data_IF_431768062261
#
_entry.id   IF_431768062261
#
_cell.length_a   1.000
_cell.length_b   1.000
_cell.length_c   1.000
_cell.angle_alpha   90.00
_cell.angle_beta   90.00
_cell.angle_gamma   90.00
#
_symmetry.space_group_name_H-M   'P 1'
#
loop_
_entity.id
_entity.type
_entity.pdbx_description
1 polymer ?
#
# COMPACT_ATOMS: atom_id res chain seq x y z
N UNK A 1 51.02 -6.84 0.75
CA UNK A 1 49.81 -7.33 0.74
C UNK A 1 49.46 -8.81 0.86
N UNK A 2 50.25 -9.94 0.60
CA UNK A 2 50.10 -11.03 1.03
C UNK A 2 50.29 -11.22 2.33
N UNK A 3 51.52 -10.55 3.23
CA UNK A 3 51.70 -10.56 4.57
C UNK A 3 50.63 -10.14 5.34
N UNK A 4 49.69 -9.69 5.10
CA UNK A 4 48.71 -8.81 5.80
C UNK A 4 47.52 -9.87 5.81
N UNK A 5 47.45 -10.13 4.85
CA UNK A 5 46.09 -11.02 4.52
C UNK A 5 46.70 -12.68 5.09
N UNK A 6 47.41 -13.44 5.35
CA UNK A 6 48.06 -14.76 6.19
C UNK A 6 47.93 -13.51 7.61
N UNK A 7 48.03 -12.54 7.99
CA UNK A 7 47.92 -12.17 9.47
C UNK A 7 46.56 -12.46 9.94
N UNK A 8 45.92 -11.89 9.05
CA UNK A 8 44.41 -11.72 9.57
C UNK A 8 43.38 -13.15 9.10
N UNK A 9 44.19 -14.12 8.53
CA UNK A 9 43.56 -15.42 8.16
C UNK A 9 44.28 -16.82 8.75
N UNK A 10 44.49 -16.61 9.49
CA UNK A 10 45.09 -17.91 10.60
C UNK A 10 43.60 -18.14 11.37
N UNK A 11 43.50 -19.21 11.29
CA UNK A 11 42.44 -20.11 11.65
C UNK A 11 41.45 -19.76 13.27
N UNK A 12 42.92 -19.86 14.24
CA UNK A 12 42.99 -19.12 15.37
C UNK A 12 42.21 -17.76 15.52
N UNK A 13 42.60 -16.68 14.52
CA UNK A 13 42.44 -15.72 14.42
C UNK A 13 40.96 -15.08 13.86
N UNK A 14 40.27 -16.18 13.10
CA UNK A 14 39.40 -16.32 12.60
C UNK A 14 37.98 -16.48 13.42
N UNK A 15 38.44 -17.81 14.47
CA UNK A 15 37.71 -18.45 15.34
C UNK A 15 36.96 -17.47 16.18
N UNK A 16 37.85 -16.36 16.32
CA UNK A 16 37.53 -15.29 17.47
C UNK A 16 36.28 -14.27 16.83
N UNK A 17 36.17 -14.34 15.51
CA UNK A 17 34.71 -13.53 14.72
C UNK A 17 34.01 -14.72 14.06
N UNK A 18 33.79 -16.65 14.35
CA UNK A 18 33.03 -17.15 13.56
C UNK A 18 31.44 -16.87 15.02
N UNK A 19 30.28 -16.22 14.11
CA UNK A 19 29.28 -16.18 14.90
C UNK A 19 29.03 -17.63 15.69
N UNK A 20 28.41 -17.87 17.27
CA UNK A 20 28.10 -18.98 17.72
C UNK A 20 27.11 -19.48 16.81
N UNK A 21 26.37 -20.75 17.03
CA UNK A 21 24.88 -20.80 16.56
C UNK A 21 23.83 -20.36 17.26
N UNK A 22 24.09 -19.49 17.94
CA UNK A 22 22.87 -18.58 18.76
C UNK A 22 22.75 -17.24 18.29
N UNK A 23 24.55 -16.66 17.91
CA UNK A 23 24.48 -15.58 17.41
C UNK A 23 24.17 -15.61 15.77
N UNK A 24 23.68 -16.94 15.33
CA UNK A 24 23.38 -16.93 14.13
C UNK A 24 22.29 -16.92 13.74
N UNK A 25 20.91 -17.88 14.59
CA UNK A 25 20.09 -17.89 15.01
C UNK A 25 19.47 -16.76 15.18
N UNK A 26 19.94 -15.31 16.01
CA UNK A 26 19.54 -14.29 16.33
C UNK A 26 19.81 -13.34 14.70
N UNK A 27 20.94 -13.44 14.07
CA UNK A 27 21.14 -13.09 13.04
C UNK A 27 19.90 -12.80 12.12
N UNK A 28 19.48 -14.57 12.06
CA UNK A 28 18.63 -14.86 10.95
C UNK A 28 16.82 -14.06 11.08
N UNK A 29 16.62 -14.33 12.73
CA UNK A 29 15.23 -13.57 12.97
C UNK A 29 15.56 -12.05 12.42
N UNK A 30 16.73 -11.29 12.93
CA UNK A 30 16.94 -9.84 12.56
C UNK A 30 16.82 -9.63 10.81
N UNK A 31 17.12 -10.72 9.94
CA UNK A 31 16.97 -10.56 8.62
C UNK A 31 15.32 -10.49 8.30
N UNK A 32 14.98 -11.63 8.50
CA UNK A 32 12.91 -12.12 8.97
C UNK A 32 12.32 -10.39 9.36
N UNK A 33 12.91 -9.94 9.91
CA UNK A 33 11.98 -8.82 10.94
C UNK A 33 12.14 -7.95 9.60
N UNK A 34 13.72 -7.26 9.18
CA UNK A 34 13.57 -6.50 8.43
C UNK A 34 13.48 -6.74 6.72
N UNK A 35 13.09 -8.13 6.45
CA UNK A 35 12.78 -8.12 4.97
C UNK A 35 11.55 -7.11 4.37
N UNK A 36 10.53 -7.12 5.22
CA UNK A 36 9.54 -6.59 5.24
C UNK A 36 9.38 -5.32 4.97
N UNK A 37 10.41 -4.76 5.75
CA UNK A 37 10.92 -3.26 5.56
C UNK A 37 11.61 -2.76 4.24
N UNK A 38 12.45 -3.64 3.81
CA UNK A 38 13.53 -3.64 2.84
C UNK A 38 12.68 -3.94 1.60
N UNK A 39 11.18 -4.50 1.80
CA UNK A 39 10.53 -4.92 0.41
C UNK A 39 9.93 -3.46 -0.32
N UNK A 40 9.50 -2.85 0.96
CA UNK A 40 8.51 -1.72 1.35
C UNK A 40 9.52 -0.67 0.72
N UNK A 41 10.67 -0.68 0.93
CA UNK A 41 11.05 0.76 0.58
C UNK A 41 11.60 0.70 -0.57
N UNK A 42 11.86 -1.09 -1.58
CA UNK A 42 12.13 -1.27 -2.46
C UNK A 42 10.53 -0.52 -3.35
N UNK A 43 9.51 -1.33 -3.24
CA UNK A 43 7.80 -0.42 -3.72
C UNK A 43 8.12 0.76 -3.71
N UNK A 44 8.70 2.05 -2.38
CA UNK A 44 8.69 3.07 -2.56
C UNK A 44 9.64 3.72 -3.15
N UNK A 45 10.57 3.32 -3.07
CA UNK A 45 12.06 4.13 -4.22
C UNK A 45 11.85 3.41 -5.36
N UNK A 46 11.39 2.80 -6.11
CA UNK A 46 11.68 1.93 -7.14
C UNK A 46 10.21 2.77 -8.10
N UNK A 47 9.14 3.21 -7.23
CA UNK A 47 7.99 3.82 -8.27
C UNK A 47 8.10 5.12 -9.05
N UNK A 48 8.60 4.73 -10.20
CA UNK A 48 8.15 6.40 -11.08
C UNK A 48 7.36 7.10 -10.81
N UNK A 49 5.89 7.22 -10.06
CA UNK A 49 5.04 7.90 -10.03
C UNK A 49 4.49 7.86 -8.16
N UNK A 50 4.08 8.68 -7.52
CA UNK A 50 3.45 9.27 -6.42
C UNK A 50 2.62 8.08 -6.09
N UNK A 51 3.33 7.59 -4.84
CA UNK A 51 2.22 6.24 -4.12
C UNK A 51 1.46 6.73 -3.07
N UNK A 52 0.67 7.91 -3.14
CA UNK A 52 -0.01 8.18 -2.37
C UNK A 52 -1.29 7.43 -2.13
N UNK A 53 -1.40 6.67 -2.79
CA UNK A 53 -2.58 5.64 -2.75
C UNK A 53 -2.31 4.20 -2.59
N UNK A 54 -0.80 3.82 -2.36
CA UNK A 54 -0.47 2.83 -1.43
C UNK A 54 -0.09 2.97 -0.04
N UNK A 55 0.03 4.22 0.18
CA UNK A 55 0.72 4.44 1.45
C UNK A 55 -0.50 3.65 2.69
N UNK A 56 -1.86 3.85 3.01
CA UNK A 56 -2.40 3.28 3.94
C UNK A 56 -2.15 2.11 3.69
N UNK A 57 -2.74 0.92 2.52
CA UNK A 57 -2.42 -0.36 2.61
C UNK A 57 -0.77 -0.73 2.72
N UNK A 58 0.59 0.16 2.49
CA UNK A 58 1.29 -0.48 2.89
C UNK A 58 1.68 -0.17 3.95
N UNK A 59 1.00 0.45 4.55
CA UNK A 59 1.87 0.76 6.46
C UNK A 59 0.47 -0.37 7.34
N UNK A 60 -0.22 -0.52 6.52
CA UNK A 60 -1.27 -1.92 7.18
C UNK A 60 -0.55 -3.16 7.02
N UNK A 61 0.05 -3.66 5.74
CA UNK A 61 0.66 -4.29 5.56
C UNK A 61 1.98 -4.98 6.68
N UNK A 62 2.47 -3.41 6.56
CA UNK A 62 3.87 -3.63 7.42
C UNK A 62 4.15 -4.01 8.97
N UNK A 63 2.72 -3.61 9.52
CA UNK A 63 2.44 -3.66 10.92
C UNK A 63 1.65 -5.57 10.93
N UNK A 64 1.18 -6.08 10.01
CA UNK A 64 0.61 -6.81 9.90
C UNK A 64 2.01 -8.22 9.87
N UNK A 65 2.86 -7.97 8.91
CA UNK A 65 4.28 -8.81 8.70
C UNK A 65 5.25 -8.47 9.78
N UNK A 66 5.60 -7.46 10.66
CA UNK A 66 6.48 -7.18 11.95
C UNK A 66 5.60 -7.80 13.22
N UNK A 67 4.11 -8.19 13.20
CA UNK A 67 3.72 -8.88 14.45
C UNK A 67 3.33 -10.16 14.26
N UNK A 68 3.57 -10.66 12.61
CA UNK A 68 3.41 -12.26 12.25
C UNK A 68 4.96 -12.81 12.72
N UNK A 69 6.01 -11.94 12.07
CA UNK A 69 7.71 -12.40 12.65
C UNK A 69 7.55 -12.39 14.46
N UNK A 70 6.71 -11.11 15.00
CA UNK A 70 6.91 -11.45 16.24
C UNK A 70 6.09 -12.39 16.80
N UNK A 71 5.49 -12.89 16.60
CA UNK A 71 4.84 -13.79 16.59
C UNK A 71 5.31 -15.58 16.61
N UNK A 72 5.87 -15.69 15.80
CA UNK A 72 6.56 -16.78 15.01
C UNK A 72 7.70 -17.62 15.51
N UNK A 73 8.55 -16.16 16.49
CA UNK A 73 9.99 -16.64 16.71
C UNK A 73 10.36 -16.14 18.03
N UNK A 74 11.15 -16.49 18.25
CA UNK A 74 11.61 -16.38 19.80
C UNK A 74 12.35 -14.65 19.73
N UNK A 75 11.37 -14.07 19.67
CA UNK A 75 12.56 -12.26 19.14
C UNK A 75 12.35 -11.78 20.66
N UNK A 76 12.66 -12.40 21.48
CA UNK A 76 12.64 -11.70 22.89
C UNK A 76 14.17 -10.57 22.88
N UNK A 77 15.09 -10.65 21.98
CA UNK A 77 16.22 -9.83 22.03
C UNK A 77 16.00 -8.60 21.08
N UNK A 78 15.09 -9.18 20.04
CA UNK A 78 14.45 -7.79 19.09
C UNK A 78 13.20 -7.06 19.49
N UNK A 79 12.72 -7.63 20.49
CA UNK A 79 11.12 -7.45 20.65
C UNK A 79 10.77 -5.74 21.13
N UNK A 80 11.76 -5.14 22.20
CA UNK A 80 12.00 -3.61 22.09
C UNK A 80 11.77 -2.76 20.82
N UNK A 81 12.93 -2.98 20.07
CA UNK A 81 12.99 -2.07 18.51
C UNK A 81 11.74 -2.81 18.08
N UNK A 82 11.17 -4.00 18.04
CA UNK A 82 10.06 -4.18 17.07
C UNK A 82 8.59 -3.66 17.68
N UNK A 83 8.63 -3.20 18.78
CA UNK A 83 7.65 -2.48 19.66
C UNK A 83 7.85 -1.08 19.00
N UNK A 84 8.65 -0.23 19.39
CA UNK A 84 9.22 0.54 18.94
C UNK A 84 8.27 1.13 17.48
N UNK A 85 9.03 0.13 16.32
CA UNK A 85 8.41 -0.08 15.14
C UNK A 85 7.02 0.38 15.12
N UNK A 86 6.60 -0.75 15.44
CA UNK A 86 4.71 -0.94 15.24
C UNK A 86 4.07 0.42 15.80
N UNK A 87 4.78 1.18 17.00
CA UNK A 87 4.17 2.32 17.38
C UNK A 87 4.68 3.29 16.93
N UNK A 88 5.84 3.64 15.69
CA UNK A 88 5.99 4.73 14.66
C UNK A 88 4.82 4.14 13.35
N UNK A 89 4.41 3.28 13.49
CA UNK A 89 3.81 2.71 11.82
C UNK A 89 2.44 3.08 12.13
N UNK A 90 1.91 2.84 13.56
CA UNK A 90 0.62 2.82 13.67
C UNK A 90 0.37 4.65 13.79
N UNK A 91 1.10 5.11 14.30
CA UNK A 91 0.74 6.41 14.09
C UNK A 91 1.03 6.97 12.75
N UNK A 92 1.67 6.27 12.13
CA UNK A 92 1.73 7.15 10.65
C UNK A 92 -0.04 6.44 9.62
N UNK A 93 -0.55 5.62 10.29
CA UNK A 93 -1.80 5.08 9.79
C UNK A 93 -2.45 6.27 10.83
N UNK A 94 -2.67 6.25 11.83
CA UNK A 94 -3.55 7.16 12.46
C UNK A 94 -3.54 8.67 11.93
N UNK A 95 -2.36 8.93 11.79
CA UNK A 95 -2.16 10.41 10.66
C UNK A 95 -2.61 10.35 9.46
N UNK A 96 -2.91 9.38 8.83
CA UNK A 96 -3.19 9.14 7.36
C UNK A 96 -4.86 8.32 7.43
N UNK A 97 -5.16 8.00 8.36
CA UNK A 97 -6.81 8.16 8.22
C UNK A 97 -7.32 9.42 8.43
N UNK A 98 -6.30 10.63 9.26
CA UNK A 98 -7.20 11.32 8.85
C UNK A 98 -6.96 12.86 8.00
N UNK A 99 -6.56 12.10 6.92
CA UNK A 99 -6.03 13.00 5.64
C UNK A 99 -7.31 12.00 4.19
N UNK A 100 -8.14 12.64 4.16
CA UNK A 100 -9.27 12.11 3.03
C UNK A 100 -8.64 11.49 2.13
N UNK A 101 -7.73 12.89 1.35
CA UNK A 101 -7.02 12.31 0.06
C UNK A 101 -5.97 10.53 -0.29
N UNK A 102 -5.71 10.22 1.05
CA UNK A 102 -4.95 9.34 0.95
C UNK A 102 -5.96 8.22 0.43
N UNK A 103 -7.00 8.30 1.85
CA UNK A 103 -8.09 7.35 1.72
C UNK A 103 -8.74 7.05 -0.03
N UNK A 104 -8.94 8.46 -0.18
CA UNK A 104 -9.52 8.62 -1.60
C UNK A 104 -8.70 7.45 -2.86
N UNK A 105 -7.55 8.09 -2.25
CA UNK A 105 -6.75 7.48 -3.88
C UNK A 105 -6.23 6.39 -3.47
N UNK A 106 -6.29 5.77 -2.42
CA UNK A 106 -5.94 3.87 -1.91
C UNK A 106 -7.68 3.29 -2.75
N UNK A 107 -8.77 4.14 -2.62
CA UNK A 107 -9.92 3.03 -2.94
C UNK A 107 -10.10 3.69 -4.56
N UNK A 108 -9.23 4.50 -5.14
CA UNK A 108 -9.22 5.17 -6.28
C UNK A 108 -8.21 4.11 -6.98
N UNK A 109 -7.49 3.38 -6.43
CA UNK A 109 -6.31 2.45 -7.36
C UNK A 109 -7.56 0.91 -7.38
N UNK A 110 -7.05 0.72 -8.84
CA UNK A 110 -8.33 -0.24 -9.37
C UNK A 110 -7.15 -1.63 -8.73
N UNK A 111 -5.78 -1.83 -8.21
CA UNK A 111 -5.62 -3.00 -8.07
C UNK A 111 -5.47 -3.01 -6.83
N UNK A 112 -6.14 -1.72 -5.47
CA UNK A 112 -6.20 -2.37 -4.13
C UNK A 112 -7.90 -2.02 -3.93
N UNK A 113 -8.48 -1.00 -4.32
CA UNK A 113 -10.03 -0.85 -4.36
C UNK A 113 -10.09 -0.77 -3.25
N UNK A 114 -11.34 -0.96 -2.32
CA UNK A 114 -12.55 -1.33 -1.15
C UNK A 114 -11.99 -2.95 -0.49
N UNK A 115 -12.02 -3.88 -1.47
CA UNK A 115 -11.49 -4.72 -0.86
C UNK A 115 -10.73 -5.45 -0.31
N UNK A 116 -9.55 -4.70 -0.18
CA UNK A 116 -8.17 -4.61 0.24
C UNK A 116 -8.11 -4.10 1.83
N UNK A 117 -9.11 -3.19 2.26
CA UNK A 117 -9.24 -2.34 3.42
C UNK A 117 -10.32 -3.96 4.28
N UNK A 118 -11.85 -4.88 3.59
CA UNK A 118 -12.39 -5.35 3.88
C UNK A 118 -11.11 -7.07 4.38
N UNK A 119 -10.36 -7.09 3.66
CA UNK A 119 -9.85 -8.14 4.03
C UNK A 119 -8.35 -7.91 5.01
N UNK A 120 -8.17 -6.69 5.31
CA UNK A 120 -7.35 -6.69 6.15
C UNK A 120 -8.34 -5.38 7.77
N UNK A 121 -10.11 -6.08 8.03
CA UNK A 121 -10.73 -5.68 8.42
C UNK A 121 -10.14 -5.43 10.19
N UNK A 122 -9.79 -6.67 10.79
CA UNK A 122 -8.57 -6.92 12.30
C UNK A 122 -7.95 -5.73 12.49
N UNK A 123 -6.68 -5.40 11.31
CA UNK A 123 -6.20 -4.25 11.68
C UNK A 123 -6.63 -3.05 11.31
N UNK A 124 -7.72 -2.98 10.80
CA UNK A 124 -8.39 -1.35 11.01
C UNK A 124 -9.16 -0.94 11.99
N UNK A 125 -9.75 -2.32 12.51
CA UNK A 125 -10.53 -1.99 13.91
C UNK A 125 -9.64 -1.57 15.15
N UNK A 126 -8.44 -1.70 14.97
CA UNK A 126 -6.71 -1.57 16.21
C UNK A 126 -7.09 0.36 15.93
N UNK A 127 -7.45 0.49 14.79
CA UNK A 127 -7.36 2.24 14.63
C UNK A 127 -8.51 3.01 15.14
N UNK A 128 -9.76 2.04 15.42
CA UNK A 128 -11.20 2.67 15.87
C UNK A 128 -11.75 2.73 14.28
N UNK A 129 -11.82 2.46 13.37
CA UNK A 129 -11.70 2.17 11.99
C UNK A 129 -12.16 1.22 11.09
N UNK A 130 -12.52 0.85 10.14
CA UNK A 130 -13.57 -0.02 9.60
C UNK A 130 -13.39 0.42 8.00
N UNK A 131 -13.40 -0.96 7.44
CA UNK A 131 -13.31 -0.40 5.89
C UNK A 131 -14.76 0.29 5.26
N UNK A 132 -16.12 0.16 6.07
CA UNK A 132 -17.30 0.90 5.40
C UNK A 132 -16.97 2.10 5.67
N UNK A 133 -16.40 2.56 6.80
CA UNK A 133 -16.02 3.78 7.12
C UNK A 133 -15.35 4.68 6.52
N UNK A 134 -14.17 3.96 5.98
CA UNK A 134 -13.46 4.20 4.96
C UNK A 134 -13.81 4.59 3.38
N UNK A 135 -14.86 3.82 3.01
CA UNK A 135 -15.99 3.86 2.06
C UNK A 135 -16.85 4.93 2.10
N UNK A 136 -17.27 4.95 3.37
CA UNK A 136 -18.17 6.32 3.67
C UNK A 136 -17.68 7.59 3.06
N UNK A 137 -15.99 7.41 3.93
CA UNK A 137 -15.06 9.42 3.36
C UNK A 137 -15.14 9.21 2.02
N UNK A 138 -14.87 8.31 1.04
CA UNK A 138 -14.49 8.52 -0.20
C UNK A 138 -15.96 9.22 -0.87
N UNK A 139 -16.71 8.52 -0.49
CA UNK A 139 -18.29 8.31 -1.58
C UNK A 139 -18.72 10.22 -0.58
N UNK A 140 -18.40 10.45 0.24
CA UNK A 140 -18.99 11.86 0.59
C UNK A 140 -18.16 13.02 -0.04
N UNK A 141 -16.53 12.54 -0.41
CA UNK A 141 -15.66 13.41 -1.05
C UNK A 141 -16.48 13.27 -2.25
N UNK A 142 -16.44 12.52 -3.09
CA UNK A 142 -16.77 12.16 -3.96
C UNK A 142 -18.14 12.88 -4.79
N UNK A 143 -19.22 12.68 -3.66
CA UNK A 143 -20.32 13.56 -3.76
C UNK A 143 -20.20 15.02 -3.86
N UNK A 144 -19.57 15.50 -2.28
CA UNK A 144 -18.95 16.70 -2.91
C UNK A 144 -18.31 17.30 -4.10
N UNK A 145 -17.65 16.76 -4.88
CA UNK A 145 -16.94 16.83 -5.93
C UNK A 145 -17.93 17.16 -7.18
N UNK A 146 -18.59 16.22 -7.05
CA UNK A 146 -19.85 16.20 -8.30
C UNK A 146 -20.82 17.47 -8.07
N UNK A 147 -21.57 17.58 -7.04
CA UNK A 147 -22.10 18.84 -6.47
C UNK A 147 -21.53 20.22 -6.96
N UNK A 148 -19.91 20.52 -6.66
CA UNK A 148 -19.08 21.92 -7.11
C UNK A 148 -18.81 21.81 -8.82
N UNK A 149 -18.86 20.41 -9.39
CA UNK A 149 -19.28 20.53 -10.55
C UNK A 149 -19.65 21.24 -11.39
N UNK A 150 -21.21 20.67 -10.82
CA UNK A 150 -22.76 21.75 -11.40
C UNK A 150 -22.44 23.22 -11.41
N UNK A 151 -21.61 23.66 -10.61
CA UNK A 151 -21.61 24.61 -10.34
C UNK A 151 -20.35 25.79 -10.99
N UNK A 152 -19.90 24.98 -11.71
CA UNK A 152 -18.68 25.50 -12.98
C UNK A 152 -19.06 25.65 -14.17
N UNK A 153 -19.05 26.64 -15.23
CA UNK A 153 -19.09 26.23 -16.52
C UNK A 153 -18.17 25.43 -17.35
N UNK A 154 -18.85 24.32 -18.05
CA UNK A 154 -18.62 23.43 -18.54
C UNK A 154 -17.49 24.13 -19.72
N UNK A 155 -16.17 23.33 -19.42
CA UNK A 155 -15.33 23.74 -20.38
C UNK A 155 -15.42 22.33 -21.52
N UNK A 156 -16.04 22.56 -22.50
CA UNK A 156 -16.31 21.96 -23.74
C UNK A 156 -15.17 21.20 -24.29
N UNK A 157 -14.30 20.35 -24.10
CA UNK A 157 -13.34 19.59 -24.80
C UNK A 157 -13.77 18.88 -25.88
N UNK A 158 -14.52 19.41 -27.09
CA UNK A 158 -14.46 18.96 -28.27
C UNK A 158 -14.25 17.19 -28.83
N UNK A 159 -14.19 16.39 -27.88
CA UNK A 159 -13.38 15.31 -28.92
C UNK A 159 -14.29 14.87 -30.23
N UNK A 160 -13.59 15.64 -31.13
CA UNK A 160 -14.29 15.25 -32.17
C UNK A 160 -14.63 13.03 -32.32
N UNK A 161 -15.56 12.23 -32.80
CA UNK A 161 -16.15 11.51 -32.35
C UNK A 161 -15.49 10.57 -34.45
N UNK A 162 -14.88 9.77 -33.92
CA UNK A 162 -14.37 9.15 -35.31
C UNK A 162 -15.53 8.37 -35.58
N UNK A 163 -15.37 7.58 -37.22
CA UNK A 163 -16.16 6.98 -37.61
C UNK A 163 -16.41 5.47 -36.89
N UNK A 164 -15.04 4.96 -36.13
CA UNK A 164 -15.41 3.88 -35.37
C UNK A 164 -15.83 3.49 -34.05
N UNK A 165 -15.93 4.75 -33.71
CA UNK A 165 -16.90 5.24 -31.95
C UNK A 165 -18.43 4.99 -32.45
N UNK A 166 -18.66 4.59 -33.56
CA UNK A 166 -20.00 4.51 -33.68
C UNK A 166 -20.03 2.67 -34.12
N UNK A 167 -19.42 2.12 -33.92
CA UNK A 167 -19.02 0.55 -34.02
C UNK A 167 -19.45 -0.03 -33.14
N UNK A 168 -18.91 0.67 -31.55
CA UNK A 168 -18.76 -0.05 -30.10
C UNK A 168 -19.87 1.06 -29.22
N UNK A 169 -20.89 0.25 -28.79
CA UNK A 169 -21.66 1.26 -28.01
C UNK A 169 -20.86 2.12 -27.37
N UNK A 170 -21.59 3.44 -27.13
CA UNK A 170 -20.74 4.70 -26.54
C UNK A 170 -20.65 4.34 -25.19
N UNK A 171 -19.83 3.87 -23.86
CA UNK A 171 -19.65 4.44 -22.64
C UNK A 171 -20.45 5.73 -22.36
N UNK A 172 -20.47 6.74 -23.04
CA UNK A 172 -21.15 7.73 -22.64
C UNK A 172 -22.64 7.31 -22.92
N UNK A 173 -23.03 6.34 -21.44
CA UNK A 173 -24.25 5.93 -21.34
C UNK A 173 -25.48 7.06 -20.94
N UNK A 174 -26.03 6.96 -21.94
CA UNK A 174 -27.82 8.29 -21.51
C UNK A 174 -27.98 7.81 -19.89
N UNK A 175 -27.53 8.10 -18.62
CA UNK A 175 -28.55 8.24 -17.38
C UNK A 175 -28.08 7.36 -16.37
N UNK A 176 -26.44 6.94 -16.41
CA UNK A 176 -25.92 6.46 -15.33
C UNK A 176 -25.28 7.41 -14.59
N UNK A 177 -26.55 7.06 -13.32
CA UNK A 177 -26.12 8.01 -12.32
C UNK A 177 -24.69 8.10 -11.85
N UNK A 178 -24.66 9.07 -10.77
CA UNK A 178 -22.99 8.93 -10.47
C UNK A 178 -23.20 7.41 -9.08
N UNK A 179 -24.33 7.74 -8.71
CA UNK A 179 -24.68 6.27 -7.65
C UNK A 179 -24.02 4.64 -8.46
N UNK A 180 -24.52 4.85 -9.66
CA UNK A 180 -24.57 3.47 -10.43
C UNK A 180 -23.33 3.17 -10.96
N UNK A 181 -22.40 4.49 -11.05
CA UNK A 181 -21.28 4.56 -11.60
C UNK A 181 -20.22 4.08 -10.67
N UNK A 182 -20.34 4.75 -9.12
CA UNK A 182 -19.55 3.89 -8.28
C UNK A 182 -20.21 2.78 -7.85
N UNK A 183 -21.22 2.47 -7.55
CA UNK A 183 -21.48 1.12 -7.33
C UNK A 183 -21.27 -0.25 -8.10
N UNK A 184 -20.82 0.03 -9.37
CA UNK A 184 -20.21 -0.59 -10.46
C UNK A 184 -18.68 -0.46 -10.03
N UNK A 185 -17.80 0.15 -9.99
CA UNK A 185 -16.85 0.62 -9.59
C UNK A 185 -16.55 -0.62 -8.78
N UNK A 186 -16.99 -0.33 -7.26
CA UNK A 186 -16.40 -0.91 -6.14
C UNK A 186 -16.60 -2.63 -6.15
N UNK A 187 -18.37 -2.94 -7.74
CA UNK A 187 -18.46 -4.52 -7.98
C UNK A 187 -17.32 -4.79 -9.10
N UNK A 188 -16.39 -4.17 -9.42
CA UNK A 188 -15.49 -4.73 -10.23
C UNK A 188 -14.54 -5.57 -9.42
N UNK A 189 -14.13 -6.60 -10.02
CA UNK A 189 -12.59 -7.23 -9.30
C UNK A 189 -11.79 -6.35 -8.94
N UNK A 190 -10.72 -6.54 -8.14
CA UNK A 190 -9.63 -5.53 -8.45
C UNK A 190 -8.60 -6.18 -9.38
N UNK A 191 -7.88 -4.67 -10.40
CA UNK A 191 -6.68 -4.97 -11.30
C UNK A 191 -5.38 -6.25 -10.67
N UNK A 192 -5.14 -6.51 -11.84
CA UNK A 192 -3.70 -7.25 -11.54
C UNK A 192 -2.65 -6.16 -11.16
N UNK A 193 -1.63 -6.51 -10.55
CA UNK A 193 -0.63 -6.12 -9.95
C UNK A 193 0.27 -5.02 -10.54
N UNK A 194 -0.16 -5.50 -12.08
CA UNK A 194 1.24 -4.82 -13.07
C UNK A 194 0.14 -3.82 -13.83
N UNK A 195 -1.27 -3.79 -13.56
CA UNK A 195 -1.64 -3.35 -14.63
C UNK A 195 -1.48 -1.66 -14.43
N UNK A 196 -0.98 -0.93 -15.55
CA UNK A 196 -0.96 0.92 -15.98
C UNK A 196 -2.39 1.00 -15.48
N UNK A 197 -1.68 1.85 -14.39
CA UNK A 197 -3.43 2.50 -13.45
C UNK A 197 -3.53 3.66 -14.68
N UNK A 198 -2.52 4.48 -14.93
CA UNK A 198 -3.02 5.90 -16.07
C UNK A 198 -3.98 5.20 -17.55
N UNK A 199 -3.04 3.88 -17.99
CA UNK A 199 -4.00 3.73 -19.16
C UNK A 199 -5.50 2.85 -18.54
N UNK A 200 -5.42 2.40 -17.20
CA UNK A 200 -7.15 2.21 -16.44
C UNK A 200 -7.83 2.91 -16.51
N UNK A 201 -7.91 4.41 -16.28
CA UNK A 201 -8.51 5.75 -16.22
C UNK A 201 -8.60 6.18 -17.91
N UNK A 202 -7.79 5.85 -18.88
CA UNK A 202 -7.93 6.66 -19.80
C UNK A 202 -9.66 5.74 -20.59
N UNK A 203 -9.60 4.69 -20.86
CA UNK A 203 -10.15 3.72 -20.88
C UNK A 203 -11.59 4.66 -20.90
#
# INVERSE_FOLDING_TARGET
MKDAYNHFCTPEALACYWLSPLKWKKAKVMVQFLEPLYEAILLICGSTYPMINQALPLYILLIKAIRQVLEQYDVSPIEPEAQEMVQKISKYISMVLRKSPVICASILDPRIKQVFFTTHESTLEEFHTSSLQLSKVFEDKAKKYVNNKDSQPHVNLERTRGLLDEMYPSTSGEGCSFEKELQRYFAEPPEPKDTDILIFWKS
#
